data_IF_328378353362
#
_entry.id   IF_328378353362
#
_cell.length_a   1.000
_cell.length_b   1.000
_cell.length_c   1.000
_cell.angle_alpha   90.00
_cell.angle_beta   90.00
_cell.angle_gamma   90.00
#
_symmetry.space_group_name_H-M   'P 1'
#
loop_
_entity.id
_entity.type
_entity.pdbx_description
1 polymer ?
#
# COMPACT_ATOMS: atom_id res chain seq x y z
N UNK A 1 2.84 12.00 15.73
CA UNK A 1 2.68 11.37 14.80
C UNK A 1 1.59 10.69 13.52
N UNK A 2 2.08 11.20 12.14
CA UNK A 2 0.89 11.66 11.37
C UNK A 2 0.62 10.07 10.80
N UNK A 3 -0.45 9.74 10.39
CA UNK A 3 -0.77 8.58 9.91
C UNK A 3 -1.24 8.89 8.45
N UNK A 4 -0.55 7.96 7.56
CA UNK A 4 -0.92 7.66 5.83
C UNK A 4 -2.36 7.62 5.73
N UNK A 5 -3.23 7.78 5.05
CA UNK A 5 -4.54 7.28 4.93
C UNK A 5 -4.83 5.91 3.58
N UNK A 6 -5.83 5.53 4.20
CA UNK A 6 -5.80 4.10 3.35
C UNK A 6 -6.26 4.55 2.04
N UNK A 7 -5.88 3.66 0.92
CA UNK A 7 -6.32 3.89 -0.13
C UNK A 7 -7.43 2.41 -0.30
N UNK A 8 -8.28 2.53 -0.82
CA UNK A 8 -9.46 1.49 -1.29
C UNK A 8 -9.59 1.16 -2.55
N UNK A 9 -10.76 0.24 -3.32
CA UNK A 9 -10.53 0.27 -4.25
C UNK A 9 -11.75 1.20 -4.95
N UNK A 10 -11.58 1.41 -6.19
CA UNK A 10 -12.57 2.00 -7.18
C UNK A 10 -14.40 1.96 -6.70
N UNK A 11 -14.68 1.00 -6.33
CA UNK A 11 -15.97 0.75 -6.09
C UNK A 11 -16.42 1.86 -4.82
N UNK A 12 -15.33 2.17 -3.80
CA UNK A 12 -15.29 3.20 -2.61
C UNK A 12 -16.07 4.63 -3.92
N UNK A 13 -14.96 5.09 -4.70
CA UNK A 13 -15.21 6.35 -5.19
C UNK A 13 -16.62 6.25 -6.19
N UNK A 14 -17.28 5.45 -6.52
CA UNK A 14 -18.73 5.38 -7.03
C UNK A 14 -19.44 5.74 -6.43
N UNK A 15 -19.41 4.47 -5.38
CA UNK A 15 -20.27 4.44 -3.69
C UNK A 15 -20.40 6.16 -3.12
N UNK A 16 -19.38 6.90 -3.46
CA UNK A 16 -19.17 8.11 -2.92
C UNK A 16 -19.62 9.14 -3.84
N UNK A 17 -19.71 9.64 -5.28
CA UNK A 17 -20.34 9.90 -6.50
C UNK A 17 -21.51 9.81 -6.55
N UNK A 18 -22.26 8.36 -6.05
CA UNK A 18 -23.73 8.40 -6.55
C UNK A 18 -24.10 9.12 -4.89
N UNK A 19 -23.54 8.70 -3.68
CA UNK A 19 -24.39 8.93 -2.35
C UNK A 19 -24.20 10.73 -2.65
N UNK A 20 -23.27 11.38 -3.29
CA UNK A 20 -23.26 12.67 -3.19
C UNK A 20 -24.19 13.46 -4.31
N UNK A 21 -24.39 12.75 -5.37
CA UNK A 21 -25.38 12.79 -6.35
C UNK A 21 -27.06 12.50 -5.66
N UNK A 22 -27.06 12.13 -5.05
CA UNK A 22 -28.85 11.73 -4.34
C UNK A 22 -28.75 12.43 -3.62
N UNK A 23 -27.55 13.19 -2.54
CA UNK A 23 -27.66 14.41 -1.64
C UNK A 23 -27.86 15.80 -2.09
N UNK A 24 -27.53 15.74 -3.75
CA UNK A 24 -27.61 16.76 -4.23
C UNK A 24 -28.52 16.95 -5.16
N UNK A 25 -29.44 16.44 -5.19
CA UNK A 25 -30.70 16.16 -6.53
C UNK A 25 -30.08 15.90 -7.62
N UNK A 26 -28.84 15.53 -8.31
CA UNK A 26 -28.14 15.41 -9.39
C UNK A 26 -27.89 13.93 -10.15
N UNK A 27 -28.59 13.98 -11.29
CA UNK A 27 -29.27 12.87 -12.25
C UNK A 27 -27.57 11.95 -12.35
N UNK A 28 -27.67 10.70 -11.97
CA UNK A 28 -26.42 9.74 -11.82
C UNK A 28 -25.96 9.96 -13.71
N UNK A 29 -26.90 10.43 -14.78
CA UNK A 29 -26.44 10.68 -16.12
C UNK A 29 -25.53 11.83 -16.21
N UNK A 30 -25.41 12.91 -15.16
CA UNK A 30 -24.67 13.99 -15.15
C UNK A 30 -23.76 14.07 -14.48
N UNK A 31 -23.30 12.64 -13.73
CA UNK A 31 -21.89 12.85 -13.05
C UNK A 31 -21.00 12.60 -13.98
N UNK A 32 -19.64 13.37 -13.36
CA UNK A 32 -18.82 14.17 -14.23
C UNK A 32 -17.52 12.84 -14.55
N UNK A 33 -17.00 13.30 -16.06
CA UNK A 33 -15.82 12.52 -16.35
C UNK A 33 -14.56 12.49 -15.63
N UNK A 34 -13.85 12.00 -14.99
CA UNK A 34 -12.38 12.70 -14.28
C UNK A 34 -11.48 11.96 -14.68
N UNK A 35 -10.18 12.69 -15.21
CA UNK A 35 -8.96 12.27 -15.18
C UNK A 35 -8.25 11.40 -13.85
N UNK A 36 -7.59 10.28 -13.96
CA UNK A 36 -6.54 10.02 -12.98
C UNK A 36 -5.18 9.40 -13.38
N UNK A 37 -4.61 10.39 -12.88
CA UNK A 37 -2.64 9.79 -12.74
C UNK A 37 -2.93 9.05 -12.09
N UNK A 38 -2.04 7.41 -12.40
CA UNK A 38 -2.03 6.33 -11.74
C UNK A 38 -0.05 6.35 -11.64
N UNK A 39 0.25 5.65 -10.56
CA UNK A 39 1.44 5.62 -10.39
C UNK A 39 1.98 3.84 -9.28
N UNK A 40 3.28 3.30 -10.42
CA UNK A 40 3.04 1.80 -9.86
C UNK A 40 3.49 2.10 -8.31
N UNK A 41 2.16 0.50 -7.76
CA UNK A 41 2.06 0.00 -6.57
C UNK A 41 3.40 -0.85 -6.09
N UNK A 42 3.90 0.09 -5.19
CA UNK A 42 5.62 -0.66 -4.97
C UNK A 42 4.69 -1.65 -3.72
N UNK A 43 5.67 -2.44 -4.02
CA UNK A 43 5.69 -3.72 -2.90
C UNK A 43 6.04 -3.90 -1.45
N UNK A 44 6.22 -3.20 -0.75
CA UNK A 44 6.86 -2.71 0.62
C UNK A 44 6.41 -3.13 1.90
N UNK A 45 6.72 -2.09 2.58
CA UNK A 45 5.89 -1.53 3.85
C UNK A 45 5.98 -0.10 3.73
N UNK A 46 4.98 0.67 4.26
CA UNK A 46 4.36 1.98 4.35
C UNK A 46 5.27 2.55 5.31
N UNK A 47 6.40 3.26 5.05
CA UNK A 47 7.04 4.17 6.10
C UNK A 47 7.35 5.67 5.78
N UNK A 48 7.36 6.53 6.82
CA UNK A 48 7.62 7.72 6.70
C UNK A 48 8.40 8.13 7.92
N UNK A 49 9.19 9.54 7.73
CA UNK A 49 9.79 10.67 8.73
C UNK A 49 9.05 11.98 8.95
N UNK A 50 9.14 12.26 10.44
CA UNK A 50 8.46 13.69 10.27
C UNK A 50 9.48 14.16 10.28
N UNK A 51 9.84 15.97 10.27
CA UNK A 51 10.94 17.04 10.56
C UNK A 51 10.17 18.10 10.88
N UNK A 52 10.60 18.15 12.32
CA UNK A 52 10.38 19.29 13.08
C UNK A 52 10.28 20.52 12.51
N UNK A 53 11.59 20.94 11.81
CA UNK A 53 11.60 22.55 11.45
C UNK A 53 12.69 22.18 10.24
N UNK A 54 13.46 23.41 9.65
CA UNK A 54 14.39 23.35 8.36
C UNK A 54 15.47 23.36 9.12
N UNK A 55 15.45 22.82 10.25
CA UNK A 55 17.11 22.38 10.59
C UNK A 55 16.99 21.21 10.99
N UNK A 56 16.15 20.40 10.86
CA UNK A 56 15.68 19.27 11.35
C UNK A 56 16.04 18.77 12.61
N UNK A 57 15.82 20.01 13.41
CA UNK A 57 16.37 19.27 15.06
C UNK A 57 16.05 18.17 15.39
N UNK A 58 14.80 17.54 15.07
CA UNK A 58 13.99 16.46 15.38
C UNK A 58 13.31 15.69 13.99
N UNK A 59 14.24 14.55 13.54
CA UNK A 59 13.72 13.01 12.95
C UNK A 59 12.89 12.05 13.72
N UNK A 60 11.86 12.23 13.35
CA UNK A 60 10.92 11.19 14.06
C UNK A 60 10.53 10.00 12.48
N UNK A 61 10.62 8.74 12.43
CA UNK A 61 10.55 7.66 12.36
C UNK A 61 9.69 7.01 11.96
N UNK A 62 8.78 6.37 11.31
CA UNK A 62 7.03 5.91 11.70
C UNK A 62 7.41 5.01 10.56
N UNK A 63 6.64 3.78 10.97
CA UNK A 63 5.75 3.20 10.15
C UNK A 63 4.33 3.60 9.74
N UNK A 64 3.36 2.36 9.38
CA UNK A 64 2.14 2.48 9.34
C UNK A 64 1.02 2.85 10.34
N UNK A 65 1.11 2.53 11.47
CA UNK A 65 0.40 2.71 12.85
C UNK A 65 1.42 3.47 13.88
N UNK A 66 2.64 2.82 13.79
CA UNK A 66 3.69 3.48 14.93
C UNK A 66 4.67 3.88 14.79
N UNK A 67 5.91 4.70 15.60
CA UNK A 67 6.69 5.07 15.44
C UNK A 67 7.21 3.92 15.58
N UNK A 68 8.72 4.51 14.92
CA UNK A 68 9.46 2.92 15.00
C UNK A 68 11.09 3.49 15.38
N UNK A 69 11.96 2.59 16.02
CA UNK A 69 13.03 2.62 16.64
C UNK A 69 14.38 1.77 15.94
N UNK A 70 15.14 2.24 16.56
CA UNK A 70 16.25 0.68 15.81
C UNK A 70 16.40 -0.26 17.23
N UNK A 71 15.60 -0.12 17.96
CA UNK A 71 14.88 -0.82 19.07
C UNK A 71 13.49 -2.02 18.82
N UNK A 72 13.03 -1.24 18.31
CA UNK A 72 11.51 -1.57 17.35
C UNK A 72 11.67 -1.18 16.40
N UNK A 73 12.74 -1.85 15.14
CA UNK A 73 12.43 -1.26 13.79
C UNK A 73 11.09 -2.08 13.02
N UNK A 74 11.20 -1.16 11.70
CA UNK A 74 10.26 -1.97 10.89
C UNK A 74 11.49 -2.31 9.47
N UNK A 75 12.02 -3.69 9.76
CA UNK A 75 12.16 -4.23 8.21
C UNK A 75 13.27 -3.37 8.12
N UNK A 76 14.30 -2.29 8.95
CA UNK A 76 15.35 -2.02 9.25
C UNK A 76 15.56 -0.48 8.71
N UNK A 77 14.12 0.20 8.53
CA UNK A 77 13.83 1.65 8.13
C UNK A 77 14.14 2.32 9.11
N UNK A 78 13.91 2.16 10.52
CA UNK A 78 14.52 3.31 11.45
C UNK A 78 16.07 3.34 11.61
N UNK A 79 16.95 2.09 11.95
CA UNK A 79 17.92 2.01 11.44
C UNK A 79 18.39 3.02 9.85
N UNK A 80 17.78 2.70 8.89
CA UNK A 80 18.12 3.60 7.68
C UNK A 80 18.04 4.81 8.04
N UNK A 81 16.68 5.61 8.18
CA UNK A 81 16.81 7.31 9.04
C UNK A 81 18.10 7.49 9.86
N UNK A 82 18.11 6.42 10.96
CA UNK A 82 19.53 6.88 11.26
C UNK A 82 20.65 6.76 10.91
N UNK A 83 20.91 6.46 9.60
CA UNK A 83 22.07 6.85 8.86
C UNK A 83 22.23 7.87 7.74
N UNK A 84 21.16 8.18 7.59
CA UNK A 84 20.85 9.67 6.70
C UNK A 84 21.17 11.16 7.43
N UNK A 85 22.83 11.53 6.93
CA UNK A 85 22.94 12.95 8.13
C UNK A 85 22.04 13.77 7.93
N UNK A 86 22.03 14.55 8.91
CA UNK A 86 20.93 15.45 9.09
C UNK A 86 21.11 16.66 8.02
N UNK A 87 21.95 16.95 7.21
CA UNK A 87 21.90 17.75 6.08
C UNK A 87 21.09 17.33 4.88
N UNK A 88 20.79 15.97 4.75
CA UNK A 88 20.36 15.36 4.27
C UNK A 88 18.74 15.60 4.47
N UNK A 89 18.14 15.80 5.92
CA UNK A 89 17.12 15.97 5.84
C UNK A 89 16.58 17.28 5.69
N UNK A 90 17.04 18.58 6.06
CA UNK A 90 17.09 19.53 5.81
C UNK A 90 17.07 19.99 4.50
N UNK A 91 17.30 19.62 3.36
CA UNK A 91 17.64 19.40 2.19
C UNK A 91 15.88 18.99 2.14
N UNK A 92 15.91 17.82 2.50
CA UNK A 92 13.96 17.09 1.89
C UNK A 92 13.32 18.65 2.60
N UNK A 93 13.38 18.78 3.78
CA UNK A 93 12.52 19.80 4.12
C UNK A 93 12.27 21.28 3.31
N UNK A 94 13.51 21.77 3.20
CA UNK A 94 13.36 22.75 1.91
C UNK A 94 12.99 22.47 0.99
N UNK A 95 13.16 21.15 0.09
CA UNK A 95 12.36 20.90 -1.17
C UNK A 95 10.68 20.94 -0.93
N UNK A 96 10.35 20.34 -0.11
CA UNK A 96 8.87 19.74 0.28
C UNK A 96 8.33 20.69 0.72
N UNK A 97 8.69 21.80 1.40
CA UNK A 97 8.26 23.09 2.38
C UNK A 97 9.33 24.54 2.69
N UNK A 98 9.12 24.78 1.10
CA UNK A 98 9.79 25.70 0.98
C UNK A 98 9.57 27.19 1.87
N UNK A 99 8.25 27.04 2.64
CA UNK A 99 7.66 28.06 3.35
C UNK A 99 8.62 28.66 4.74
N UNK A 100 8.87 27.13 5.20
CA UNK A 100 9.84 26.81 6.27
C UNK A 100 9.24 26.81 7.58
N UNK A 101 7.72 26.39 7.73
CA UNK A 101 6.48 26.03 8.77
C UNK A 101 6.11 25.30 9.00
N UNK A 102 5.57 24.84 10.03
CA UNK A 102 5.42 23.67 10.59
C UNK A 102 6.53 22.31 10.30
N UNK A 103 5.73 21.20 10.54
CA UNK A 103 6.19 19.75 10.67
C UNK A 103 6.05 19.31 9.54
N UNK A 104 7.46 18.74 8.55
CA UNK A 104 7.22 17.87 6.95
C UNK A 104 6.86 16.58 7.45
N UNK A 105 6.12 15.55 7.12
CA UNK A 105 5.76 14.08 7.45
C UNK A 105 6.16 14.32 5.94
N UNK A 106 6.98 12.87 5.29
CA UNK A 106 7.19 12.64 4.08
C UNK A 106 7.09 11.19 4.40
N UNK A 107 5.77 10.59 3.46
CA UNK A 107 5.33 9.18 3.17
C UNK A 107 6.50 8.51 2.43
N UNK A 108 6.56 7.06 1.96
CA UNK A 108 7.39 6.45 0.76
C UNK A 108 6.80 4.94 1.20
N UNK A 109 7.07 4.31 0.62
CA UNK A 109 7.24 2.80 0.57
C UNK A 109 9.02 2.23 0.97
N UNK A 110 8.62 1.63 2.08
CA UNK A 110 10.52 0.96 2.32
C UNK A 110 10.38 -0.41 1.68
N UNK A 111 10.81 -0.73 0.85
CA UNK A 111 10.71 -1.70 -0.47
C UNK A 111 12.45 -2.20 -0.12
N UNK A 112 12.69 -3.29 -1.18
CA UNK A 112 13.79 -3.96 -1.35
C UNK A 112 13.59 -5.68 -0.70
N UNK A 113 15.13 -6.02 -1.06
CA UNK A 113 15.79 -7.38 -0.32
C UNK A 113 14.94 -7.54 1.36
N UNK A 114 13.95 -8.54 1.65
CA UNK A 114 13.88 -8.89 3.54
C UNK A 114 12.85 -7.85 4.02
N UNK A 115 12.11 -7.06 3.03
CA UNK A 115 11.27 -6.69 3.09
C UNK A 115 9.68 -7.37 2.96
N UNK A 116 9.26 -7.70 1.61
CA UNK A 116 8.76 -8.03 1.18
C UNK A 116 9.38 -9.62 0.06
N UNK A 117 8.26 -10.37 -0.14
CA UNK A 117 8.76 -11.19 -0.82
C UNK A 117 7.53 -11.57 -2.04
N UNK A 118 8.26 -12.23 -2.93
CA UNK A 118 7.21 -12.38 -4.41
C UNK A 118 7.04 -11.91 -5.44
N UNK A 119 8.00 -10.48 -5.49
CA UNK A 119 7.83 -9.55 -6.22
C UNK A 119 9.48 -9.06 -6.85
N UNK A 120 9.59 -8.48 -8.32
CA UNK A 120 10.60 -8.15 -8.69
C UNK A 120 11.33 -7.37 -7.50
N UNK A 121 10.84 -6.09 -6.92
CA UNK A 121 11.25 -5.02 -5.89
C UNK A 121 12.02 -5.95 -4.63
N UNK A 122 11.61 -7.19 -4.16
CA UNK A 122 12.45 -8.01 -3.33
C UNK A 122 13.98 -8.19 -3.80
N UNK A 123 14.03 -8.16 -4.79
CA UNK A 123 15.63 -8.32 -5.40
C UNK A 123 16.42 -7.50 -5.52
N UNK A 124 16.22 -6.33 -5.38
CA UNK A 124 17.14 -4.99 -5.16
C UNK A 124 17.40 -4.60 -3.82
N UNK A 125 18.29 -3.89 -3.35
CA UNK A 125 19.01 -3.50 -2.36
C UNK A 125 17.88 -2.56 -1.80
N UNK A 126 17.53 -1.99 -0.21
CA UNK A 126 17.02 -1.48 0.52
C UNK A 126 16.89 -0.60 -0.20
N UNK A 127 15.38 0.32 -0.49
CA UNK A 127 15.77 2.24 -0.57
C UNK A 127 13.91 2.16 0.03
N UNK A 128 14.37 3.44 -0.05
CA UNK A 128 13.17 4.49 -0.14
C UNK A 128 12.58 5.32 -0.88
N UNK A 129 11.14 4.91 -1.52
CA UNK A 129 10.66 5.65 -2.51
C UNK A 129 9.54 6.54 -2.01
N UNK A 130 9.49 7.76 -2.32
CA UNK A 130 8.77 9.00 -2.07
C UNK A 130 7.38 8.76 -2.41
N UNK A 131 5.93 9.00 -2.12
CA UNK A 131 5.16 9.14 -2.57
C UNK A 131 4.00 10.17 -2.08
N UNK A 132 4.10 10.74 -1.32
CA UNK A 132 3.41 11.81 -0.71
C UNK A 132 4.34 12.49 0.87
N UNK A 133 3.49 13.44 0.55
CA UNK A 133 4.24 14.68 2.21
C UNK A 133 2.91 15.62 2.69
N UNK A 134 2.72 15.70 3.98
CA UNK A 134 2.39 16.67 4.70
C UNK A 134 3.18 17.64 5.38
N UNK A 135 2.55 18.88 5.63
CA UNK A 135 3.15 19.95 6.21
C UNK A 135 2.06 20.14 7.62
N UNK A 136 2.03 19.80 8.17
CA UNK A 136 0.98 19.52 9.55
C UNK A 136 -0.15 18.57 9.02
N UNK A 137 -1.24 18.85 8.99
CA UNK A 137 -2.31 18.20 8.81
C UNK A 137 -2.71 18.09 7.46
N UNK A 138 -2.07 19.47 6.72
CA UNK A 138 -2.42 19.55 5.41
C UNK A 138 -1.17 18.21 4.57
N UNK A 139 -1.84 17.99 3.39
CA UNK A 139 -1.55 16.81 2.35
C UNK A 139 -0.98 18.00 1.36
N UNK A 140 0.15 17.70 0.79
CA UNK A 140 1.02 18.56 -0.11
C UNK A 140 1.32 17.63 -1.39
N UNK A 141 1.49 18.42 -2.29
CA UNK A 141 2.04 17.74 -3.91
C UNK A 141 3.26 17.40 -3.49
N UNK A 142 3.21 16.24 -3.74
CA UNK A 142 4.89 15.40 -4.05
C UNK A 142 5.97 16.21 -5.26
N UNK A 143 7.01 16.71 -4.51
CA UNK A 143 7.86 17.26 -5.63
C UNK A 143 8.35 16.44 -5.88
N UNK A 144 8.02 16.31 -7.54
CA UNK A 144 8.27 14.69 -8.34
C UNK A 144 9.88 15.01 -8.75
N UNK A 145 10.21 16.39 -8.65
CA UNK A 145 11.87 16.67 -8.83
C UNK A 145 13.27 15.77 -7.90
N UNK A 146 12.77 15.86 -6.76
CA UNK A 146 13.41 15.48 -5.15
C UNK A 146 13.70 13.95 -5.59
N UNK A 147 14.64 13.98 -5.03
CA UNK A 147 15.18 12.36 -4.80
C UNK A 147 17.01 12.20 -4.48
N UNK A 148 17.46 11.33 -3.79
CA UNK A 148 18.89 11.44 -3.69
C UNK A 148 19.45 9.89 -3.08
N UNK A 149 20.16 9.58 -4.58
CA UNK A 149 20.21 8.11 -4.96
C UNK A 149 21.41 7.59 -4.18
N UNK A 150 22.17 8.58 -3.65
CA UNK A 150 23.82 8.50 -2.64
C UNK A 150 22.69 7.72 -0.91
N UNK A 151 21.99 8.12 -0.94
CA UNK A 151 21.28 7.80 0.16
C UNK A 151 19.96 6.60 -0.10
N UNK A 152 19.62 6.31 -0.94
CA UNK A 152 19.12 5.47 -1.05
C UNK A 152 17.45 6.08 -1.26
N UNK A 153 17.16 7.44 -1.47
CA UNK A 153 15.97 7.88 -1.40
C UNK A 153 15.57 8.68 -2.46
N UNK A 154 14.18 7.87 -3.30
CA UNK A 154 13.86 7.64 -4.66
C UNK A 154 12.35 8.18 -4.62
N UNK A 155 12.08 8.85 -5.99
CA UNK A 155 10.91 9.03 -5.60
C UNK A 155 9.90 8.09 -7.00
N UNK A 156 8.84 8.29 -6.88
CA UNK A 156 7.37 7.05 -7.39
C UNK A 156 7.37 7.51 -8.47
N UNK A 157 7.88 9.08 -9.14
CA UNK A 157 7.72 9.83 -10.31
C UNK A 157 9.22 9.84 -11.31
N UNK A 158 9.77 8.68 -10.71
CA UNK A 158 11.29 8.50 -11.59
C UNK A 158 10.96 7.42 -12.78
N UNK A 159 9.93 6.86 -12.62
CA UNK A 159 9.17 6.13 -13.45
C UNK A 159 7.74 6.75 -14.00
N UNK A 160 7.10 6.32 -15.50
CA UNK A 160 6.27 6.77 -16.04
C UNK A 160 5.05 6.34 -15.57
N UNK A 161 4.20 7.85 -15.33
CA UNK A 161 3.08 7.58 -14.51
C UNK A 161 1.72 6.92 -15.91
N UNK A 162 0.94 6.91 -15.64
CA UNK A 162 -0.54 6.18 -16.58
C UNK A 162 -1.73 7.29 -16.18
N UNK A 163 -2.22 6.92 -17.11
CA UNK A 163 -3.06 8.08 -17.27
C UNK A 163 -4.89 6.88 -17.39
N UNK A 164 -5.85 7.86 -17.11
CA UNK A 164 -7.20 6.83 -17.57
C UNK A 164 -8.41 8.00 -17.36
N UNK A 165 -8.86 8.10 -17.72
CA UNK A 165 -10.67 9.05 -17.84
C UNK A 165 -11.70 7.93 -17.12
N UNK A 166 -12.38 8.39 -16.48
CA UNK A 166 -13.38 7.43 -16.21
C UNK A 166 -14.75 8.34 -15.81
N UNK A 167 -15.43 7.64 -16.54
CA UNK A 167 -16.84 8.62 -16.87
C UNK A 167 -17.76 7.68 -15.86
N UNK A 168 -18.34 8.70 -14.74
CA UNK A 168 -18.77 8.17 -13.43
C UNK A 168 -20.88 8.20 -14.20
N UNK A 169 -21.07 8.62 -15.06
CA UNK A 169 -22.03 8.81 -15.24
C UNK A 169 -22.62 7.37 -16.01
N UNK A 170 -21.29 6.88 -17.01
CA UNK A 170 -21.13 5.41 -17.58
C UNK A 170 -19.84 4.99 -17.61
N UNK A 171 -19.87 4.39 -16.78
CA UNK A 171 -18.74 3.03 -16.77
C UNK A 171 -18.14 2.58 -17.47
N UNK A 172 -19.15 2.11 -18.19
CA UNK A 172 -19.02 1.11 -19.48
C UNK A 172 -17.71 -0.05 -18.91
N UNK A 173 -15.86 -0.05 -19.61
CA UNK A 173 -15.38 -1.08 -19.79
C UNK A 173 -14.85 -0.65 -19.08
N UNK A 174 -14.52 0.38 -18.11
CA UNK A 174 -13.31 1.07 -17.01
C UNK A 174 -12.90 -0.48 -15.78
N UNK A 175 -13.04 -1.03 -15.41
CA UNK A 175 -12.49 -2.12 -15.24
C UNK A 175 -11.80 -3.02 -16.00
N UNK A 176 -11.97 -3.63 -17.21
CA UNK A 176 -11.20 -3.81 -18.30
C UNK A 176 -9.84 -3.36 -18.59
N UNK A 177 -10.21 -1.31 -19.07
CA UNK A 177 -9.44 -1.00 -19.24
C UNK A 177 -8.16 -0.68 -17.65
N UNK A 178 -8.39 -0.77 -16.46
CA UNK A 178 -7.80 -0.34 -15.32
C UNK A 178 -7.26 -2.36 -15.07
N UNK A 179 -7.84 -3.14 -15.51
CA UNK A 179 -7.24 -4.67 -15.83
C UNK A 179 -5.90 -4.67 -16.31
N UNK A 180 -6.16 -4.34 -17.57
CA UNK A 180 -5.28 -4.55 -18.79
C UNK A 180 -4.01 -3.43 -18.32
N UNK A 181 -4.41 -2.53 -17.68
CA UNK A 181 -2.59 -1.44 -17.13
C UNK A 181 -2.33 -2.51 -15.86
N UNK A 182 -3.22 -2.60 -15.01
CA UNK A 182 -2.68 -3.62 -13.32
C UNK A 182 -2.08 -5.20 -14.22
N UNK A 183 -2.30 -5.56 -15.40
CA UNK A 183 -1.69 -6.88 -15.46
C UNK A 183 -0.27 -6.42 -16.50
N UNK A 184 -0.47 -5.74 -16.90
CA UNK A 184 0.96 -4.80 -17.56
C UNK A 184 2.36 -4.92 -16.50
N UNK A 185 1.67 -4.28 -15.49
CA UNK A 185 2.45 -3.95 -14.38
C UNK A 185 2.96 -5.23 -13.52
N UNK A 186 2.09 -6.21 -13.35
CA UNK A 186 2.23 -7.69 -12.87
C UNK A 186 3.14 -7.98 -13.87
N UNK A 187 3.08 -8.36 -15.09
CA UNK A 187 3.94 -9.27 -16.12
C UNK A 187 5.44 -8.38 -15.80
N UNK A 188 5.93 -7.16 -15.72
CA UNK A 188 6.94 -6.93 -15.46
C UNK A 188 6.79 -4.98 -14.71
N UNK A 189 6.96 -5.73 -13.22
CA UNK A 189 7.36 -4.16 -12.77
C UNK A 189 8.20 -2.89 -13.06
N UNK A 190 7.62 -1.64 -13.85
CA UNK A 190 8.56 -0.91 -13.89
C UNK A 190 9.60 0.00 -12.92
N UNK A 191 9.86 -0.30 -12.12
CA UNK A 191 10.27 0.22 -10.64
C UNK A 191 11.65 -0.65 -11.07
N UNK A 192 11.43 -2.07 -10.48
CA UNK A 192 12.34 -3.32 -10.56
C UNK A 192 13.17 -3.06 -11.97
N UNK A 193 12.45 -2.53 -13.27
CA UNK A 193 13.16 -2.95 -14.19
C UNK A 193 14.01 -1.59 -14.71
N UNK A 194 13.89 -0.91 -13.65
CA UNK A 194 15.13 0.60 -13.72
C UNK A 194 15.63 0.08 -12.80
N UNK A 195 16.29 -1.20 -12.15
CA UNK A 195 17.35 -1.83 -11.84
C UNK A 195 18.13 -2.82 -12.20
N UNK A 196 17.64 -3.11 -13.77
CA UNK A 196 17.88 -4.54 -14.20
C UNK A 196 17.28 -6.16 -13.74
N UNK A 197 15.92 -5.57 -13.26
CA UNK A 197 15.18 -6.47 -12.46
C UNK A 197 14.22 -6.90 -13.15
N UNK A 198 13.94 -7.93 -13.47
CA UNK A 198 12.84 -8.24 -14.60
C UNK A 198 11.36 -9.22 -13.20
N UNK A 199 10.42 -9.07 -13.33
CA UNK A 199 9.48 -9.93 -12.42
C UNK A 199 8.46 -9.25 -12.43
N UNK A 200 7.44 -9.89 -11.34
CA UNK A 200 6.33 -9.37 -11.02
C UNK A 200 6.31 -7.87 -10.17
N UNK A 201 4.92 -6.93 -10.56
CA UNK A 201 5.01 -5.78 -10.15
C UNK A 201 3.29 -6.17 -8.99
N UNK A 202 2.86 -5.13 -7.98
CA UNK A 202 1.57 -5.33 -7.24
C UNK A 202 0.34 -4.26 -8.18
N UNK A 203 0.98 -3.51 -8.69
CA UNK A 203 -0.06 -2.73 -9.45
C UNK A 203 -0.15 -1.56 -9.60
N UNK A 204 -1.49 -0.71 -9.39
CA UNK A 204 -1.22 0.72 -10.09
C UNK A 204 -2.14 1.49 -8.32
N UNK A 205 -1.86 2.89 -8.49
CA UNK A 205 -2.02 3.79 -6.97
C UNK A 205 -2.90 4.62 -8.11
N UNK A 206 -3.90 5.06 -8.07
CA UNK A 206 -4.67 6.56 -8.85
C UNK A 206 -4.93 7.41 -8.01
N UNK A 207 -5.35 8.33 -8.42
CA UNK A 207 -5.30 9.67 -7.70
C UNK A 207 -6.04 11.09 -8.83
N UNK A 208 -6.76 11.35 -9.04
CA UNK A 208 -7.54 12.50 -8.84
C UNK A 208 -6.40 13.39 -10.29
N UNK A 209 -6.08 13.68 -11.36
CA UNK A 209 -4.87 14.47 -12.06
C UNK A 209 -5.25 15.70 -11.48
N UNK A 210 -6.34 16.88 -11.61
CA UNK A 210 -6.32 18.20 -11.64
C UNK A 210 -6.06 18.53 -9.94
N UNK A 211 -6.02 17.48 -9.15
CA UNK A 211 -6.24 17.67 -7.80
C UNK A 211 -5.63 16.24 -6.93
N UNK A 212 -3.87 16.14 -6.72
CA UNK A 212 -3.85 14.97 -6.08
C UNK A 212 -3.49 14.97 -4.87
N UNK A 213 -4.05 16.37 -4.31
CA UNK A 213 -3.88 16.07 -2.81
C UNK A 213 -6.06 15.77 -2.14
N UNK A 214 -6.25 15.48 -2.77
CA UNK A 214 -7.90 15.06 -2.81
C UNK A 214 -8.03 13.64 -2.39
N UNK A 215 -8.29 13.41 -1.33
CA UNK A 215 -8.39 12.19 -0.48
C UNK A 215 -9.22 10.96 -1.05
N UNK A 216 -10.18 11.71 -1.80
CA UNK A 216 -11.75 11.34 -1.86
C UNK A 216 -11.16 10.60 -2.95
N UNK A 217 -10.69 10.95 -3.91
CA UNK A 217 -10.32 10.35 -5.18
C UNK A 217 -8.98 9.56 -5.21
N UNK A 218 -8.82 8.46 -4.29
CA UNK A 218 -7.62 7.72 -3.88
C UNK A 218 -8.38 6.07 -4.31
N UNK A 219 -7.66 5.40 -5.23
CA UNK A 219 -7.70 4.08 -5.07
C UNK A 219 -6.89 3.05 -5.73
N UNK A 220 -6.66 2.00 -5.39
CA UNK A 220 -5.60 1.05 -5.60
C UNK A 220 -6.30 0.11 -6.59
N UNK A 221 -5.64 -0.75 -7.73
CA UNK A 221 -5.92 -1.69 -8.71
C UNK A 221 -4.15 -2.45 -8.29
N UNK A 222 -4.41 -3.96 -8.17
CA UNK A 222 -3.99 -4.87 -7.93
C UNK A 222 -3.76 -6.11 -8.89
N UNK A 223 -2.62 -6.46 -8.91
CA UNK A 223 -2.26 -7.70 -10.14
C UNK A 223 -2.61 -8.95 -8.80
N UNK A 224 -2.45 -10.36 -9.35
CA UNK A 224 -3.06 -11.37 -8.49
C UNK A 224 -1.72 -12.34 -8.35
N UNK A 225 -0.63 -12.09 -9.35
CA UNK A 225 -0.01 -12.90 -9.58
C UNK A 225 1.29 -12.54 -7.68
N UNK A 226 1.25 -11.36 -7.48
CA UNK A 226 1.90 -10.86 -6.17
C UNK A 226 1.60 -11.82 -5.30
N UNK A 227 0.56 -12.46 -5.18
CA UNK A 227 -0.18 -13.25 -4.02
C UNK A 227 0.07 -14.27 -4.21
N UNK A 228 0.90 -14.74 -5.06
CA UNK A 228 1.60 -16.71 -5.43
C UNK A 228 2.37 -16.81 -4.35
N UNK A 229 2.01 -18.51 -3.73
CA UNK A 229 2.52 -18.82 -3.00
C UNK A 229 3.86 -19.79 -3.44
N UNK A 230 4.80 -19.59 -2.95
CA UNK A 230 6.47 -20.81 -2.79
C UNK A 230 5.58 -22.01 -1.80
N UNK A 231 5.27 -22.85 -2.40
CA UNK A 231 4.84 -24.41 -1.54
C UNK A 231 6.20 -25.00 -0.77
N UNK A 232 5.96 -25.55 0.38
CA UNK A 232 7.38 -26.09 0.57
C UNK A 232 8.49 -26.96 0.01
N UNK A 233 7.84 -27.00 -1.53
CA UNK A 233 9.10 -27.68 -2.36
C UNK A 233 9.37 -26.13 -3.75
N UNK A 234 9.56 -25.20 -3.15
CA UNK A 234 9.91 -24.37 -3.98
C UNK A 234 9.12 -23.66 -5.49
N UNK A 235 7.63 -25.02 -5.48
CA UNK A 235 6.99 -24.96 -6.56
C UNK A 235 6.40 -23.25 -6.96
N UNK A 236 6.22 -22.55 -7.62
CA UNK A 236 5.53 -21.33 -7.93
C UNK A 236 3.89 -21.79 -8.35
N UNK A 237 3.16 -21.64 -7.37
CA UNK A 237 1.90 -21.75 -7.32
C UNK A 237 0.79 -21.07 -8.26
N UNK A 238 0.29 -20.64 -9.08
CA UNK A 238 -0.35 -19.30 -9.33
C UNK A 238 -1.69 -19.65 -9.43
N UNK A 239 -2.48 -18.93 -8.27
CA UNK A 239 -3.82 -19.37 -8.28
C UNK A 239 -4.68 -18.53 -8.96
N UNK A 240 -5.20 -18.43 -9.86
CA UNK A 240 -6.12 -17.82 -10.91
C UNK A 240 -7.93 -17.54 -9.88
N UNK A 241 -7.91 -16.16 -10.06
CA UNK A 241 -8.60 -15.90 -9.23
C UNK A 241 -10.28 -15.86 -9.86
N UNK A 242 -10.26 -15.48 -10.99
CA UNK A 242 -11.30 -16.68 -11.50
C UNK A 242 -11.80 -17.97 -11.36
N UNK A 243 -11.18 -18.84 -10.83
CA UNK A 243 -10.93 -20.20 -10.58
C UNK A 243 -11.16 -20.30 -9.25
N UNK A 244 -11.35 -19.29 -8.45
CA UNK A 244 -10.87 -19.51 -6.91
C UNK A 244 -12.93 -20.11 -6.62
N UNK A 245 -13.36 -21.44 -7.12
CA UNK A 245 -14.67 -21.86 -6.80
C UNK A 245 -14.28 -22.75 -5.28
N UNK A 246 -13.72 -22.36 -4.27
CA UNK A 246 -13.99 -22.85 -2.84
C UNK A 246 -13.82 -21.54 -2.03
N UNK A 247 -14.35 -21.69 -0.65
CA UNK A 247 -13.85 -20.77 0.27
C UNK A 247 -12.49 -21.22 1.07
N UNK A 248 -12.02 -22.14 0.61
CA UNK A 248 -10.61 -22.44 1.07
C UNK A 248 -9.70 -21.87 0.56
N UNK A 249 -9.53 -21.86 -0.95
CA UNK A 249 -8.74 -21.54 -2.17
C UNK A 249 -9.26 -19.63 -1.68
N UNK A 250 -10.22 -18.98 -1.52
CA UNK A 250 -10.75 -17.83 -1.56
C UNK A 250 -9.37 -17.03 -0.03
N UNK A 251 -9.78 -18.02 0.89
CA UNK A 251 -9.47 -17.61 1.80
C UNK A 251 -7.62 -17.62 2.27
N UNK A 252 -7.62 -19.49 1.62
CA UNK A 252 -5.45 -19.50 1.67
C UNK A 252 -4.99 -17.86 0.55
N UNK A 253 -6.15 -17.38 -0.46
CA UNK A 253 -4.82 -16.27 -0.85
C UNK A 253 -5.11 -15.03 0.04
N UNK A 254 -6.01 -14.81 0.43
CA UNK A 254 -6.32 -13.72 1.27
C UNK A 254 -5.18 -13.65 3.06
N UNK A 255 -5.02 -15.15 3.63
CA UNK A 255 -4.61 -15.38 4.46
C UNK A 255 -3.07 -15.82 4.64
N UNK A 256 -2.33 -14.86 4.00
CA UNK A 256 -0.79 -14.99 3.62
C UNK A 256 -0.01 -15.29 4.99
N UNK A 257 1.11 -15.85 5.14
CA UNK A 257 1.86 -16.15 6.36
C UNK A 257 2.21 -14.39 6.49
N UNK A 258 2.94 -14.19 5.65
CA UNK A 258 3.45 -12.65 5.91
C UNK A 258 2.47 -11.72 6.39
N UNK A 259 1.24 -11.59 5.96
CA UNK A 259 0.08 -10.83 6.71
C UNK A 259 0.02 -11.08 8.16
N UNK A 260 0.00 -12.08 8.64
CA UNK A 260 -0.05 -12.91 9.45
C UNK A 260 0.51 -12.38 10.93
N UNK A 261 2.26 -12.45 10.21
CA UNK A 261 3.56 -12.09 11.03
C UNK A 261 3.33 -10.39 10.89
N UNK A 262 3.13 -9.74 9.96
CA UNK A 262 2.88 -8.41 9.85
C UNK A 262 1.63 -7.54 11.00
N UNK A 263 0.74 -7.92 10.91
CA UNK A 263 -0.14 -8.31 11.81
C UNK A 263 0.20 -8.18 13.68
N UNK A 264 0.70 -9.16 13.54
CA UNK A 264 1.45 -9.46 15.22
C UNK A 264 3.08 -8.46 15.63
N UNK A 265 3.68 -7.96 14.13
CA UNK A 265 4.43 -6.52 14.40
C UNK A 265 3.75 -5.55 14.48
N UNK A 266 3.06 -4.99 13.20
CA UNK A 266 2.34 -4.12 13.36
C UNK A 266 1.72 -3.05 14.22
N UNK A 267 1.14 -4.26 14.84
CA UNK A 267 0.32 -4.16 16.53
C UNK A 267 0.80 -4.45 17.88
N UNK A 268 2.16 -5.16 17.81
CA UNK A 268 2.89 -4.79 18.91
C UNK A 268 2.16 -6.58 19.50
N UNK A 269 1.70 -7.46 19.06
CA UNK A 269 1.03 -8.50 19.95
C UNK A 269 1.92 -9.58 20.40
N UNK A 270 2.17 -9.47 21.84
CA UNK A 270 3.14 -10.75 22.18
C UNK A 270 2.27 -12.17 21.67
N UNK A 271 2.66 -13.02 21.73
CA UNK A 271 2.38 -14.30 20.76
C UNK A 271 2.28 -15.28 22.58
N UNK A 272 0.55 -15.17 23.11
CA UNK A 272 0.36 -15.89 24.46
C UNK A 272 -1.16 -15.93 24.12
N UNK A 273 -1.58 -17.16 24.52
CA UNK A 273 -2.86 -17.02 23.98
C UNK A 273 -4.17 -16.35 24.83
N UNK A 274 -4.18 -15.63 25.49
CA UNK A 274 -4.48 -14.01 25.88
C UNK A 274 -4.68 -13.01 24.51
N UNK A 275 -3.55 -13.40 24.01
CA UNK A 275 -3.92 -11.74 22.55
C UNK A 275 -4.56 -12.46 21.46
N UNK A 276 -4.82 -13.78 21.87
CA UNK A 276 -5.43 -14.40 20.64
C UNK A 276 -6.36 -13.37 19.56
N UNK A 277 -7.15 -13.68 20.61
CA UNK A 277 -8.85 -12.22 20.23
C UNK A 277 -8.08 -11.24 19.26
N UNK A 278 -6.51 -10.58 19.74
CA UNK A 278 -6.43 -9.26 19.19
C UNK A 278 -5.75 -9.53 18.20
N UNK A 279 -4.83 -10.37 18.11
CA UNK A 279 -4.69 -11.16 16.94
C UNK A 279 -5.86 -11.54 15.47
N UNK A 280 -6.50 -12.30 15.82
CA UNK A 280 -7.70 -12.25 15.17
C UNK A 280 -8.52 -10.94 14.01
N UNK A 281 -8.90 -10.23 15.38
CA UNK A 281 -8.98 -8.84 15.32
C UNK A 281 -8.82 -8.26 13.53
N UNK A 282 -7.39 -8.05 14.29
CA UNK A 282 -6.34 -7.48 13.78
C UNK A 282 -6.14 -8.15 12.29
N UNK A 283 -6.08 -9.00 11.89
CA UNK A 283 -6.15 -9.85 10.74
C UNK A 283 -7.40 -9.74 10.32
N UNK A 284 -8.69 -9.63 10.90
CA UNK A 284 -9.87 -9.83 10.27
C UNK A 284 -10.19 -8.40 9.47
N UNK A 285 -9.99 -7.09 10.06
CA UNK A 285 -9.91 -5.74 9.76
C UNK A 285 -8.95 -5.55 8.63
N UNK A 286 -7.99 -5.96 8.71
CA UNK A 286 -6.93 -6.27 7.01
C UNK A 286 -7.66 -6.40 6.06
N UNK A 287 -8.11 -7.84 6.33
CA UNK A 287 -8.26 -8.90 5.17
C UNK A 287 -9.71 -8.06 4.75
N UNK A 288 -10.44 -7.69 5.38
CA UNK A 288 -11.57 -6.88 4.92
C UNK A 288 -11.24 -5.48 3.92
N UNK A 289 -10.24 -5.07 4.81
CA UNK A 289 -10.51 -3.71 3.82
C UNK A 289 -9.32 -4.17 2.52
N UNK A 290 -8.28 -4.82 2.75
CA UNK A 290 -7.19 -5.03 1.49
C UNK A 290 -7.92 -6.30 0.66
N UNK A 291 -9.35 -6.63 0.82
CA UNK A 291 -9.60 -8.00 -0.02
C UNK A 291 -11.01 -7.93 -0.48
N UNK A 292 -11.74 -6.99 -0.27
CA UNK A 292 -12.79 -7.02 -0.56
C UNK A 292 -13.19 -7.00 -1.61
N UNK A 293 -12.35 -6.19 -2.93
CA UNK A 293 -12.18 -7.08 -4.07
C UNK A 293 -12.28 -8.27 -4.56
N UNK A 294 -11.52 -8.65 -3.98
CA UNK A 294 -10.94 -10.61 -4.28
C UNK A 294 -12.28 -11.14 -4.01
N UNK A 295 -12.87 -10.65 -2.18
CA UNK A 295 -14.12 -11.34 -2.08
C UNK A 295 -15.78 -10.97 -3.39
N UNK A 296 -15.51 -9.96 -3.70
CA UNK A 296 -16.29 -9.69 -4.63
C UNK A 296 -16.35 -10.74 -6.00
N UNK A 297 -15.15 -10.69 -6.37
CA UNK A 297 -14.84 -11.37 -7.79
C UNK A 297 -15.05 -12.92 -7.73
N UNK A 298 -14.72 -13.37 -6.67
CA UNK A 298 -15.29 -14.54 -6.57
C UNK A 298 -16.80 -14.88 -5.78
N UNK A 299 -17.40 -14.19 -5.67
CA UNK A 299 -18.99 -14.27 -5.19
C UNK A 299 -19.42 -14.12 -3.94
N UNK A 300 -18.51 -14.35 -3.02
CA UNK A 300 -18.07 -14.12 -1.59
C UNK A 300 -18.24 -13.30 -0.75
N UNK A 301 -19.00 -13.30 0.27
CA UNK A 301 -19.06 -12.02 1.15
C UNK A 301 -18.28 -12.64 2.37
N UNK A 302 -17.80 -11.42 3.10
CA UNK A 302 -17.15 -12.04 4.42
C UNK A 302 -17.51 -13.00 5.55
N UNK A 303 -18.69 -13.22 5.99
CA UNK A 303 -19.49 -13.77 6.41
C UNK A 303 -19.41 -15.22 5.81
N UNK A 304 -19.43 -15.39 4.68
CA UNK A 304 -18.67 -16.99 4.08
C UNK A 304 -17.51 -17.59 4.70
N UNK A 305 -16.55 -16.53 4.44
CA UNK A 305 -15.35 -16.89 4.65
C UNK A 305 -14.37 -16.88 6.15
N UNK A 306 -15.26 -15.88 7.16
CA UNK A 306 -14.50 -15.49 8.05
C UNK A 306 -14.82 -16.81 9.32
N UNK A 307 -15.28 -17.74 9.29
CA UNK A 307 -14.89 -19.05 10.04
C UNK A 307 -13.62 -19.36 9.61
N UNK A 308 -13.97 -19.89 8.17
CA UNK A 308 -12.17 -20.27 7.98
C UNK A 308 -11.35 -19.48 8.14
N UNK A 309 -11.42 -18.14 7.83
CA UNK A 309 -10.52 -17.12 8.48
C UNK A 309 -9.44 -17.61 9.47
N UNK A 310 -10.98 -17.43 10.35
CA UNK A 310 -10.72 -17.60 12.33
C UNK A 310 -9.79 -19.00 12.21
N UNK A 311 -10.86 -20.22 11.79
CA UNK A 311 -9.65 -21.32 11.89
C UNK A 311 -7.97 -21.51 11.45
N UNK A 312 -7.92 -20.90 10.57
CA UNK A 312 -6.28 -20.99 9.80
C UNK A 312 -5.83 -19.72 10.50
N UNK A 313 -6.15 -18.60 11.07
CA UNK A 313 -5.42 -17.82 12.07
C UNK A 313 -5.16 -18.63 13.20
N UNK A 314 -6.07 -19.43 14.11
CA UNK A 314 -5.86 -19.99 15.55
C UNK A 314 -4.70 -21.56 14.79
N UNK A 315 -4.80 -21.90 13.62
CA UNK A 315 -3.75 -22.54 13.67
C UNK A 315 -2.81 -22.18 13.27
N UNK A 316 -2.62 -21.39 12.87
CA UNK A 316 -1.23 -20.59 12.72
C UNK A 316 -0.68 -19.67 13.87
N UNK A 317 -1.43 -18.99 14.96
CA UNK A 317 -1.43 -18.84 15.91
C UNK A 317 -0.75 -19.74 16.81
N UNK A 318 -1.28 -20.60 16.97
CA UNK A 318 -1.41 -21.46 18.36
C UNK A 318 0.15 -22.29 18.08
N UNK A 319 0.23 -22.54 16.36
CA UNK A 319 1.70 -23.19 15.84
C UNK A 319 3.06 -22.32 16.58
N UNK A 320 2.99 -21.26 16.59
CA UNK A 320 3.88 -20.24 17.11
C UNK A 320 4.42 -19.57 18.03
N UNK A 321 3.38 -20.20 18.84
CA UNK A 321 3.03 -20.42 20.23
C UNK A 321 4.24 -21.38 21.21
N UNK A 322 5.91 -20.31 21.55
CA UNK A 322 6.54 -21.19 22.11
C UNK A 322 6.54 -21.70 23.36
N UNK A 323 6.01 -22.95 23.63
CA UNK A 323 6.10 -23.06 24.92
C UNK A 323 7.13 -22.94 25.61
#
# INVERSE_FOLDING_TARGET
MKKFRSIEGLAKIFSYMKNNADYHGISYSDLPTINFTGTVKIHGTNAGFSISDKDATSVIAQGRDREVTIESDNAGFAAFCAGIPKSIFKEIYQAFNPKGQGILTVFGEWAGEGVQNGVAVSEIPKHFIIFAAYVDDNYIEVNKNYFNHEYRIFNIYEIPTYSIDINFAIPGDIEDKLSKLTLQIEEECPWAKKFGVSGIGEGIVWFKTEDPTDGTYFFKTKGTKHSVRKNKNGKVVTIDIEKANSINECVNIMLTENRMQQMIKDKQIEIIPENFGKFLQAVNYDCIKEESELLRKSGFIWDDVSKTVAKNCKEWYFSHFKI
#
